data_IF_879319943544
#
_entry.id   IF_879319943544
#
_cell.length_a   1.000
_cell.length_b   1.000
_cell.length_c   1.000
_cell.angle_alpha   90.00
_cell.angle_beta   90.00
_cell.angle_gamma   90.00
#
_symmetry.space_group_name_H-M   'P 1'
#
loop_
_entity.id
_entity.type
_entity.pdbx_description
1 polymer ?
#
# COMPACT_ATOMS: atom_id res chain seq x y z
N UNK A 1 2.16 2.75 3.17
CA UNK A 1 1.42 2.57 4.49
C UNK A 1 1.85 1.87 5.67
N UNK A 2 1.33 2.39 6.94
CA UNK A 2 1.72 1.87 8.41
C UNK A 2 1.27 0.66 8.88
N UNK A 3 0.18 0.20 8.12
CA UNK A 3 0.17 -1.36 8.82
C UNK A 3 -0.93 -1.85 7.88
N UNK A 4 -1.41 -2.94 6.83
CA UNK A 4 -2.40 -3.63 6.57
C UNK A 4 -3.40 -4.17 7.30
N UNK A 5 -4.62 -4.81 7.60
CA UNK A 5 -5.74 -5.63 8.73
C UNK A 5 -4.69 -6.76 8.80
N UNK A 6 -4.82 -7.29 10.14
CA UNK A 6 -4.27 -8.66 10.30
C UNK A 6 -5.06 -9.29 10.86
N UNK A 7 -4.55 -10.56 10.95
CA UNK A 7 -5.50 -11.37 11.85
C UNK A 7 -4.72 -12.32 12.50
N UNK A 8 -4.79 -12.25 13.89
CA UNK A 8 -4.01 -13.71 14.27
C UNK A 8 -4.59 -15.13 14.01
N UNK A 9 -3.74 -15.75 13.52
CA UNK A 9 -4.33 -16.96 13.02
C UNK A 9 -4.63 -18.01 14.55
N UNK A 10 -4.23 -17.94 15.67
CA UNK A 10 -4.25 -18.43 17.05
C UNK A 10 -5.62 -18.17 17.61
N UNK A 11 -5.56 -16.71 17.89
CA UNK A 11 -7.10 -16.08 18.67
C UNK A 11 -7.92 -15.65 17.81
N UNK A 12 -7.63 -15.29 16.90
CA UNK A 12 -9.14 -14.73 15.20
C UNK A 12 -8.56 -13.33 16.18
N UNK A 13 -7.75 -12.74 16.75
CA UNK A 13 -7.79 -11.43 17.41
C UNK A 13 -7.28 -10.31 15.31
N UNK A 14 -8.80 -9.55 15.43
CA UNK A 14 -8.06 -8.62 14.16
C UNK A 14 -7.61 -7.21 14.88
N UNK A 15 -6.24 -6.83 14.27
CA UNK A 15 -5.61 -5.73 14.38
C UNK A 15 -5.85 -4.86 12.76
N UNK A 16 -6.89 -3.25 13.24
CA UNK A 16 -7.20 -2.85 11.96
C UNK A 16 -5.87 -2.32 11.52
N UNK A 17 -6.18 -2.48 9.86
CA UNK A 17 -5.44 -1.29 9.36
C UNK A 17 -4.77 0.06 9.23
N UNK A 18 -3.87 0.25 9.03
CA UNK A 18 -4.10 1.77 9.51
C UNK A 18 -3.24 2.58 7.89
N UNK A 19 -3.58 3.55 7.71
CA UNK A 19 -2.85 4.59 6.76
C UNK A 19 -2.35 5.68 7.29
N UNK A 20 -1.58 5.97 7.08
CA UNK A 20 -0.72 7.74 7.44
C UNK A 20 -0.21 8.08 6.23
N UNK A 21 -0.41 9.59 6.45
CA UNK A 21 0.79 10.80 5.05
C UNK A 21 2.01 10.68 5.41
N UNK A 22 3.02 10.24 4.13
CA UNK A 22 4.16 10.17 4.73
C UNK A 22 4.64 11.30 3.78
N UNK A 23 6.13 11.35 3.71
CA UNK A 23 7.01 12.13 2.46
C UNK A 23 8.39 11.37 2.14
N UNK A 24 8.52 10.96 0.70
CA UNK A 24 9.50 9.89 0.63
C UNK A 24 10.13 10.61 -0.30
N UNK A 25 11.55 10.70 -0.55
CA UNK A 25 12.29 10.83 -1.33
C UNK A 25 12.10 11.02 -3.21
N UNK A 26 12.18 11.81 -3.56
CA UNK A 26 11.61 11.48 -5.44
C UNK A 26 13.30 9.97 -5.74
N UNK A 27 12.49 9.67 -6.39
CA UNK A 27 13.83 8.51 -6.62
C UNK A 27 14.37 9.01 -8.03
N UNK A 28 15.84 8.46 -7.97
CA UNK A 28 16.79 8.30 -9.06
C UNK A 28 16.05 8.01 -10.49
N UNK A 29 16.06 8.93 -12.06
CA UNK A 29 15.04 8.35 -12.52
C UNK A 29 16.10 7.64 -13.79
N UNK A 30 16.26 7.06 -14.56
CA UNK A 30 16.83 5.75 -15.84
C UNK A 30 16.19 7.19 -17.52
N UNK A 31 16.95 7.21 -18.13
CA UNK A 31 16.81 7.68 -19.23
C UNK A 31 15.57 6.60 -20.11
N UNK A 32 14.97 6.04 -19.36
CA UNK A 32 13.74 5.70 -20.43
C UNK A 32 12.36 5.60 -19.43
N UNK A 33 12.87 6.31 -17.75
CA UNK A 33 11.29 6.85 -16.97
C UNK A 33 11.28 8.34 -17.35
N UNK A 34 9.70 8.16 -16.87
CA UNK A 34 9.42 9.64 -16.88
C UNK A 34 9.05 10.07 -15.17
N UNK A 35 9.13 11.22 -14.94
CA UNK A 35 8.78 11.98 -13.94
C UNK A 35 6.88 12.02 -13.64
N UNK A 36 5.72 11.56 -13.31
CA UNK A 36 4.53 12.16 -13.55
C UNK A 36 4.00 13.01 -11.84
N UNK A 37 3.25 13.69 -11.91
CA UNK A 37 2.83 14.72 -11.23
C UNK A 37 1.26 14.20 -11.24
N UNK A 38 0.88 13.09 -9.80
CA UNK A 38 -0.08 12.12 -9.79
C UNK A 38 -1.20 13.51 -9.67
N UNK A 39 -2.38 13.71 -10.56
CA UNK A 39 -3.47 14.95 -10.11
C UNK A 39 -4.74 14.21 -9.12
N UNK A 40 -4.90 12.86 -9.13
CA UNK A 40 -5.73 11.94 -9.11
C UNK A 40 -5.01 10.09 -8.78
N UNK A 41 -5.94 9.51 -8.24
CA UNK A 41 -5.43 8.14 -8.09
C UNK A 41 -7.41 7.83 -7.29
N UNK A 42 -7.36 6.57 -8.35
CA UNK A 42 -8.59 5.89 -7.88
C UNK A 42 -8.18 4.81 -6.72
N UNK A 43 -9.02 4.71 -6.31
CA UNK A 43 -9.01 3.34 -5.04
C UNK A 43 -9.93 1.57 -6.10
N UNK A 44 -8.56 0.89 -6.18
CA UNK A 44 -9.38 -0.14 -6.94
C UNK A 44 -10.16 -1.23 -5.85
N UNK A 45 -10.53 -2.14 -6.18
CA UNK A 45 -10.80 -3.31 -5.19
C UNK A 45 -9.55 -4.28 -4.98
N UNK A 46 -8.35 -4.33 -5.76
CA UNK A 46 -7.30 -4.80 -5.27
C UNK A 46 -6.35 -4.42 -4.35
N UNK A 47 -6.70 -2.77 -4.32
CA UNK A 47 -6.42 -1.94 -2.91
C UNK A 47 -7.15 -2.58 -1.60
N UNK A 48 -8.51 -2.41 -1.96
CA UNK A 48 -8.97 -2.79 -0.76
C UNK A 48 -8.52 -4.30 -0.35
N UNK A 49 -8.69 -5.35 -1.44
CA UNK A 49 -7.85 -6.69 -0.93
C UNK A 49 -6.65 -6.73 -0.30
N UNK A 50 -6.16 -6.29 -1.05
CA UNK A 50 -4.40 -6.01 -0.16
C UNK A 50 -4.45 -5.56 1.09
N UNK A 51 -5.52 -4.18 1.76
CA UNK A 51 -5.31 -3.25 2.70
C UNK A 51 -6.49 -4.09 4.17
N UNK A 52 -7.56 -5.23 3.37
CA UNK A 52 -8.57 -5.59 4.54
C UNK A 52 -8.17 -7.03 4.53
N UNK A 53 -8.28 -7.77 3.20
CA UNK A 53 -8.08 -9.04 3.20
C UNK A 53 -6.58 -9.83 2.53
N UNK A 54 -5.61 -9.20 3.47
CA UNK A 54 -4.36 -9.71 3.20
C UNK A 54 -3.75 -10.44 1.79
N UNK A 55 -4.42 -10.21 0.84
CA UNK A 55 -4.21 -10.30 -0.35
C UNK A 55 -2.86 -9.77 -0.87
N UNK A 56 -1.83 -10.94 -1.26
CA UNK A 56 -0.58 -10.47 -1.37
C UNK A 56 -0.23 -9.19 -2.54
N UNK A 57 0.63 -8.46 -2.43
CA UNK A 57 1.28 -7.73 -3.80
C UNK A 57 2.32 -8.19 -3.96
N UNK A 58 2.74 -8.44 -5.55
CA UNK A 58 4.30 -8.58 -5.88
C UNK A 58 5.04 -7.36 -5.62
N UNK A 59 4.47 -6.26 -5.95
CA UNK A 59 5.47 -4.85 -4.97
C UNK A 59 5.32 -4.65 -3.69
N UNK A 60 6.10 -4.42 -2.92
CA UNK A 60 5.73 -4.04 -1.88
C UNK A 60 5.82 -2.45 -1.62
N UNK A 61 4.37 -1.62 -1.03
CA UNK A 61 4.19 -0.56 -0.39
C UNK A 61 5.44 0.67 -0.17
N UNK A 62 6.14 1.47 -0.30
CA UNK A 62 6.47 2.18 0.03
C UNK A 62 6.30 2.62 2.14
#
# INVERSE_FOLDING_TARGET
>A
MVQPTAKNKETGEVTPGKLGKTSIPVPSLSSEEALVQVAGCGVCHTDLGYFYDGVPTVQKPP
#
